data_IF_898085052110
#
_entry.id   IF_898085052110
#
_cell.length_a   1.000
_cell.length_b   1.000
_cell.length_c   1.000
_cell.angle_alpha   90.00
_cell.angle_beta   90.00
_cell.angle_gamma   90.00
#
_symmetry.space_group_name_H-M   'P 1'
#
loop_
_entity.id
_entity.type
_entity.pdbx_description
1 polymer ?
#
# COMPACT_ATOMS: atom_id res chain seq x y z
N UNK A 1 6.54 0.03 -2.23
CA UNK A 1 6.56 1.24 -3.29
C UNK A 1 6.08 0.46 -4.49
N UNK A 2 6.41 -0.48 -4.91
CA UNK A 2 6.03 -1.48 -6.34
C UNK A 2 4.18 -1.49 -6.42
N UNK A 3 3.39 -2.02 -5.33
CA UNK A 3 2.24 -2.19 -5.17
C UNK A 3 1.36 -0.60 -5.71
N UNK A 4 2.17 0.32 -5.41
CA UNK A 4 1.13 1.78 -5.31
C UNK A 4 1.52 2.29 -6.69
N UNK A 5 3.24 2.20 -7.00
CA UNK A 5 3.43 2.18 -8.84
C UNK A 5 2.76 1.62 -9.70
N UNK A 6 2.45 0.91 -9.17
CA UNK A 6 1.67 -0.46 -10.05
C UNK A 6 0.16 -0.30 -10.30
N UNK A 7 -0.68 0.48 -8.80
CA UNK A 7 -2.23 0.45 -9.26
C UNK A 7 -2.59 -0.43 -8.42
N UNK A 8 -1.56 -1.46 -7.88
CA UNK A 8 -2.37 -2.54 -7.04
C UNK A 8 -2.87 -2.73 -5.64
N UNK A 9 -3.52 -3.18 -5.18
CA UNK A 9 -4.58 -3.32 -3.53
C UNK A 9 -3.40 -4.50 -2.93
N UNK A 10 -3.18 -4.14 -1.31
CA UNK A 10 -2.02 -4.94 -1.17
C UNK A 10 -2.81 -6.16 -0.38
N UNK A 11 -2.51 -7.04 0.06
CA UNK A 11 -2.75 -8.09 1.08
C UNK A 11 -1.42 -7.73 2.19
N UNK A 12 -1.47 -7.04 3.42
CA UNK A 12 -0.49 -6.90 3.80
C UNK A 12 0.22 -7.84 5.13
N UNK A 13 1.14 -8.63 5.23
CA UNK A 13 1.61 -9.47 6.19
C UNK A 13 2.85 -8.93 6.43
N UNK A 14 2.89 -7.97 7.73
CA UNK A 14 4.06 -7.78 8.10
C UNK A 14 4.77 -8.52 9.29
N UNK A 15 5.91 -8.95 9.16
CA UNK A 15 6.97 -9.82 9.80
C UNK A 15 7.96 -9.18 10.80
N UNK A 16 8.98 -8.11 10.33
CA UNK A 16 9.47 -7.38 11.18
C UNK A 16 10.11 -5.81 11.04
N UNK A 17 10.54 -5.55 11.90
CA UNK A 17 10.62 -3.93 11.63
C UNK A 17 9.70 -2.90 11.34
N UNK A 18 10.22 -2.20 10.91
CA UNK A 18 8.94 -0.99 10.08
C UNK A 18 7.82 -1.35 9.38
N UNK A 19 7.64 -3.07 9.07
CA UNK A 19 6.60 -3.37 8.91
C UNK A 19 5.43 -3.66 9.24
N UNK A 20 5.37 -3.41 10.30
CA UNK A 20 3.62 -3.35 11.06
C UNK A 20 3.36 -1.64 10.74
N UNK A 21 4.25 -0.63 10.90
CA UNK A 21 3.68 0.82 10.36
C UNK A 21 3.22 0.48 9.03
N UNK A 22 4.44 0.40 8.20
CA UNK A 22 4.21 0.77 7.03
C UNK A 22 2.28 -0.30 6.63
N UNK A 23 2.04 -1.64 7.21
CA UNK A 23 0.98 -2.48 6.82
C UNK A 23 -0.38 -1.72 7.62
N UNK A 24 -0.34 -0.55 8.77
CA UNK A 24 -1.32 -0.01 9.15
C UNK A 24 -1.54 1.01 8.26
N UNK A 25 -0.15 1.74 7.87
CA UNK A 25 -0.52 2.78 7.02
C UNK A 25 -1.04 2.68 5.65
N UNK A 26 -0.88 1.21 4.56
CA UNK A 26 -1.43 1.28 3.44
C UNK A 26 -2.79 0.68 3.86
N UNK A 27 -3.26 -0.42 4.78
CA UNK A 27 -4.24 -0.44 5.18
C UNK A 27 -5.55 0.61 6.11
N UNK A 28 -4.97 1.23 6.54
CA UNK A 28 -5.78 2.16 7.59
C UNK A 28 -5.54 3.67 6.90
N UNK A 29 -4.59 4.04 6.25
CA UNK A 29 -4.50 5.42 5.80
C UNK A 29 -4.81 5.60 4.16
N UNK A 30 -3.48 4.66 3.58
CA UNK A 30 -3.82 5.00 2.29
C UNK A 30 -5.25 4.42 1.68
N UNK A 31 -5.64 3.16 2.35
CA UNK A 31 -6.90 2.18 2.16
C UNK A 31 -6.29 1.86 1.02
N UNK A 32 -5.47 1.43 1.00
CA UNK A 32 -4.86 0.85 -0.58
C UNK A 32 -4.55 -0.96 -0.29
N UNK A 33 -5.27 -1.35 1.02
CA UNK A 33 -4.29 -3.19 1.15
C UNK A 33 -5.60 -3.37 2.49
N UNK A 34 -5.48 -4.56 2.59
CA UNK A 34 -5.68 -4.96 3.95
C UNK A 34 -5.27 -5.54 5.03
N UNK A 35 -4.74 -5.62 5.73
CA UNK A 35 -4.09 -6.09 7.19
C UNK A 35 -4.17 -7.62 7.42
N UNK A 36 -3.21 -8.32 7.21
CA UNK A 36 -3.02 -9.44 8.07
C UNK A 36 -2.88 -9.43 9.64
N UNK A 37 -3.52 -9.81 10.69
CA UNK A 37 -3.18 -9.96 11.81
C UNK A 37 -2.57 -11.29 12.42
N UNK A 38 -1.30 -11.60 13.15
CA UNK A 38 -1.18 -12.60 13.66
C UNK A 38 -1.31 -12.21 15.23
N UNK A 39 -1.84 -13.45 15.47
CA UNK A 39 -1.80 -13.51 17.32
C UNK A 39 -1.30 -13.18 18.10
N UNK A 40 -0.51 -12.75 19.05
CA UNK A 40 0.32 -12.42 20.16
C UNK A 40 1.36 -13.65 20.11
N UNK A 41 2.01 -14.07 19.44
CA UNK A 41 3.09 -14.97 20.00
C UNK A 41 3.15 -16.47 19.17
N UNK A 42 2.00 -16.16 18.09
CA UNK A 42 1.90 -16.90 16.60
C UNK A 42 2.94 -16.75 15.75
N UNK A 43 3.51 -17.42 15.16
CA UNK A 43 4.41 -17.79 13.78
C UNK A 43 3.57 -18.05 13.13
N UNK A 44 2.45 -19.16 12.86
CA UNK A 44 2.24 -19.22 11.57
C UNK A 44 0.66 -18.26 12.00
N UNK A 45 0.21 -17.77 10.46
CA UNK A 45 -1.18 -17.01 10.04
C UNK A 45 -2.19 -18.32 9.89
N UNK A 46 -3.38 -17.87 10.69
CA UNK A 46 -4.37 -18.89 10.98
C UNK A 46 -5.29 -18.55 9.18
N UNK A 47 -5.73 -19.72 9.09
CA UNK A 47 -6.50 -19.76 7.75
C UNK A 47 -8.10 -18.78 8.11
N UNK A 48 -8.10 -18.76 8.65
CA UNK A 48 -9.01 -16.85 8.80
C UNK A 48 -8.36 -15.88 8.29
N UNK A 49 -7.31 -16.18 8.54
CA UNK A 49 -6.80 -14.29 8.26
C UNK A 49 -6.22 -14.50 6.78
N UNK A 50 -5.94 -16.02 5.96
CA UNK A 50 -5.55 -16.13 4.28
C UNK A 50 -7.10 -16.27 3.77
N UNK A 51 -8.07 -16.60 4.52
CA UNK A 51 -9.24 -15.98 3.27
C UNK A 51 -9.40 -14.66 3.41
N UNK A 52 -8.77 -13.34 3.77
CA UNK A 52 -8.99 -12.44 3.46
C UNK A 52 -8.53 -12.34 1.96
N UNK A 53 -7.33 -12.86 1.36
CA UNK A 53 -7.52 -13.29 0.01
C UNK A 53 -8.66 -13.32 -0.82
N UNK A 54 -9.75 -13.87 -0.66
CA UNK A 54 -11.08 -13.88 -1.39
C UNK A 54 -11.64 -12.61 -0.83
N UNK A 55 -11.40 -11.56 0.52
CA UNK A 55 -11.96 -10.35 0.15
C UNK A 55 -11.25 -9.47 -0.61
N UNK A 56 -10.30 -9.27 -0.87
CA UNK A 56 -9.27 -8.77 -1.95
C UNK A 56 -9.76 -8.82 -2.87
N UNK A 57 -10.04 -10.25 -4.03
CA UNK A 57 -10.14 -10.35 -4.98
C UNK A 57 -11.56 -10.65 -5.39
N UNK A 58 -12.92 -9.94 -4.29
CA UNK A 58 -14.15 -9.92 -4.56
C UNK A 58 -14.41 -8.73 -5.37
N UNK A 59 -14.34 -8.68 -6.82
CA UNK A 59 -14.74 -7.62 -7.63
C UNK A 59 -15.82 -6.90 -7.54
N UNK A 60 -17.15 -7.75 -7.04
CA UNK A 60 -18.18 -7.03 -6.52
C UNK A 60 -18.57 -6.41 -5.34
N UNK A 61 -17.64 -6.39 -4.55
CA UNK A 61 -17.50 -5.76 -3.35
C UNK A 61 -17.11 -4.21 -3.21
N UNK A 62 -18.09 -3.57 -2.93
CA UNK A 62 -17.77 -1.92 -2.86
C UNK A 62 -16.88 -1.65 -2.10
N UNK A 63 -16.10 -2.60 -0.80
CA UNK A 63 -14.72 -1.97 0.17
C UNK A 63 -13.90 -2.40 -1.09
N UNK A 64 -13.78 -3.06 -2.05
CA UNK A 64 -12.51 -3.88 -2.94
C UNK A 64 -13.00 -2.40 -4.39
N UNK A 65 -13.66 -2.38 -4.63
CA UNK A 65 -14.12 -1.27 -5.57
C UNK A 65 -13.02 -0.02 -5.05
N UNK A 66 -13.58 0.61 -3.84
CA UNK A 66 -12.64 1.31 -3.64
C UNK A 66 -11.20 1.36 -2.80
N UNK A 67 -10.78 0.66 -3.23
CA UNK A 67 -9.37 -0.24 -2.68
C UNK A 67 -8.84 -0.49 -3.84
N UNK A 68 -9.35 -0.51 -4.69
CA UNK A 68 -8.46 -0.40 -6.10
C UNK A 68 -8.69 1.03 -6.54
N UNK A 69 -9.51 1.72 -6.52
CA UNK A 69 -9.79 3.11 -7.20
C UNK A 69 -8.92 4.06 -6.21
N UNK A 70 -8.92 3.97 -4.92
CA UNK A 70 -7.61 4.40 -4.41
C UNK A 70 -6.24 3.65 -4.45
N UNK A 71 -5.85 2.71 -5.04
CA UNK A 71 -4.26 2.19 -5.53
C UNK A 71 -4.36 2.98 -6.95
N UNK A 72 -5.39 3.08 -7.86
CA UNK A 72 -5.17 4.10 -9.24
C UNK A 72 -4.79 5.53 -9.05
N UNK A 73 -5.29 5.83 -8.04
CA UNK A 73 -5.03 7.20 -7.56
C UNK A 73 -2.91 7.05 -6.84
N UNK A 74 -3.20 6.42 -5.98
CA UNK A 74 -1.72 6.14 -5.58
C UNK A 74 -0.56 6.45 -6.95
N UNK A 75 -0.96 5.44 -7.81
CA UNK A 75 -0.34 4.70 -8.84
C UNK A 75 -0.35 6.47 -10.11
N UNK A 76 -1.38 7.18 -9.84
CA UNK A 76 -1.35 8.74 -10.45
C UNK A 76 -0.31 9.61 -9.70
N UNK A 77 -0.59 9.55 -8.86
CA UNK A 77 0.24 10.30 -7.78
C UNK A 77 1.84 10.44 -8.12
N UNK A 78 2.08 8.68 -7.83
CA UNK A 78 3.08 8.43 -7.68
C UNK A 78 4.03 8.46 -9.40
N UNK A 79 3.30 8.66 -10.29
CA UNK A 79 4.05 8.75 -11.39
C UNK A 79 4.38 10.26 -11.54
N UNK A 80 2.82 11.13 -11.29
CA UNK A 80 2.86 12.46 -11.20
C UNK A 80 4.24 13.54 -10.58
N UNK A 81 4.62 12.49 -9.29
CA UNK A 81 5.80 13.03 -8.66
C UNK A 81 6.95 13.02 -9.09
N UNK A 82 7.27 12.11 -10.28
CA UNK A 82 8.73 11.53 -10.93
C UNK A 82 8.39 12.15 -12.37
N UNK A 83 7.64 12.66 -12.82
CA UNK A 83 7.38 13.21 -13.85
C UNK A 83 8.23 14.48 -13.97
N UNK A 84 8.75 15.17 -14.92
CA UNK A 84 9.34 16.46 -15.59
C UNK A 84 8.30 17.16 -14.83
N UNK A 85 9.07 18.49 -14.17
CA UNK A 85 8.52 19.30 -13.52
C UNK A 85 7.97 18.39 -12.02
N UNK A 86 7.40 17.41 -12.05
CA UNK A 86 7.25 16.56 -11.05
C UNK A 86 7.88 16.73 -9.08
N UNK A 87 6.56 16.67 -8.20
CA UNK A 87 7.12 16.78 -7.03
C UNK A 87 8.60 16.45 -6.51
N UNK A 88 9.12 15.05 -6.63
CA UNK A 88 10.20 14.45 -6.41
C UNK A 88 11.04 14.88 -7.12
N UNK A 89 11.13 15.01 -8.54
CA UNK A 89 12.26 15.35 -9.38
C UNK A 89 12.56 16.73 -8.57
N UNK A 90 11.67 17.74 -8.56
CA UNK A 90 11.90 19.05 -7.97
C UNK A 90 13.00 19.52 -6.60
N UNK A 91 12.24 18.70 -5.50
CA UNK A 91 12.36 17.64 -4.32
C UNK A 91 14.38 17.49 -4.86
N UNK A 92 14.13 16.47 -5.68
CA UNK A 92 15.95 16.25 -5.32
C UNK A 92 16.58 17.56 -6.58
N UNK A 93 16.45 18.25 -7.16
CA UNK A 93 17.41 19.21 -7.76
C UNK A 93 17.78 19.99 -6.80
N UNK A 94 16.52 20.63 -6.29
CA UNK A 94 16.42 21.28 -4.87
C UNK A 94 17.53 20.99 -3.65
N UNK A 95 17.97 19.70 -3.45
CA UNK A 95 18.59 19.06 -2.62
C UNK A 95 20.18 19.09 -2.98
N UNK A 96 20.17 18.55 -4.47
CA UNK A 96 21.66 19.04 -5.26
C UNK A 96 21.97 20.51 -5.06
N UNK A 97 21.60 21.57 -5.29
CA UNK A 97 21.63 23.10 -5.18
C UNK A 97 21.81 23.67 -3.53
N UNK A 98 21.15 22.70 -2.82
CA UNK A 98 21.67 22.74 -1.53
C UNK A 98 23.41 23.08 -0.60
N UNK A 99 23.83 24.13 -0.13
CA UNK A 99 25.24 24.18 -0.53
C UNK A 99 25.80 23.45 0.71
#
# INVERSE_FOLDING_TARGET
MESLTAGKPMLTWPMIAKQHLNARYVANILGTGVRIALKAGADVVGSVEVEKVRELMDAECKAVKRMRERAALAQQAAKSAVSHGGTSVMALLKLVEEP
#
